data_IF_127844788107
#
_entry.id   IF_127844788107
#
_cell.length_a   1.000
_cell.length_b   1.000
_cell.length_c   1.000
_cell.angle_alpha   90.00
_cell.angle_beta   90.00
_cell.angle_gamma   90.00
#
_symmetry.space_group_name_H-M   'P 1'
#
loop_
_entity.id
_entity.type
_entity.pdbx_description
1 polymer ?
#
# COMPACT_ATOMS: atom_id res chain seq x y z
N UNK A 1 -15.65 0.90 0.82
CA UNK A 1 -14.18 1.40 0.30
C UNK A 1 -13.01 -0.03 0.84
N UNK A 2 -12.86 -0.65 0.06
CA UNK A 2 -11.20 -1.48 1.21
C UNK A 2 -10.58 -0.05 2.12
N UNK A 3 -10.39 -0.10 3.40
CA UNK A 3 -9.65 0.66 3.83
C UNK A 3 -8.05 0.29 3.69
N UNK A 4 -6.87 0.99 3.23
CA UNK A 4 -5.69 0.48 2.90
C UNK A 4 -4.97 0.32 3.73
N UNK A 5 -3.99 -0.67 4.20
CA UNK A 5 -2.92 -1.59 4.89
C UNK A 5 -1.81 -0.07 4.70
N UNK A 6 -1.10 0.21 5.62
CA UNK A 6 0.57 0.65 5.90
C UNK A 6 1.30 0.30 6.77
N UNK A 7 2.06 -0.17 6.48
CA UNK A 7 3.61 -0.60 7.45
C UNK A 7 4.37 0.77 7.37
N UNK A 8 3.98 1.21 9.01
CA UNK A 8 5.25 2.33 9.54
C UNK A 8 6.47 1.91 10.08
N UNK A 9 7.42 1.83 9.82
CA UNK A 9 8.81 1.20 10.05
C UNK A 9 9.47 2.43 10.41
N UNK A 10 9.80 2.67 12.15
CA UNK A 10 9.84 4.09 12.74
C UNK A 10 10.44 2.91 14.47
N UNK A 11 10.88 3.97 14.98
CA UNK A 11 11.50 3.82 16.64
C UNK A 11 10.74 5.06 17.20
N UNK A 12 10.20 5.82 16.74
CA UNK A 12 9.21 7.31 16.69
C UNK A 12 7.89 7.48 17.57
N UNK A 13 7.37 7.73 17.92
CA UNK A 13 5.78 7.92 17.83
C UNK A 13 5.54 8.76 16.84
N UNK A 14 4.39 8.74 16.23
CA UNK A 14 3.67 9.14 15.45
C UNK A 14 2.82 9.22 15.30
N UNK A 15 1.57 10.55 14.97
CA UNK A 15 0.37 10.44 15.41
C UNK A 15 -0.64 9.55 14.28
N UNK A 16 -1.09 9.07 14.16
CA UNK A 16 -1.65 8.37 12.80
C UNK A 16 -2.72 9.10 12.51
N UNK A 17 -3.71 10.13 13.27
CA UNK A 17 -4.96 10.51 12.41
C UNK A 17 -4.83 11.25 11.44
N UNK A 18 -3.23 11.40 11.11
CA UNK A 18 -3.36 12.26 9.82
C UNK A 18 -3.76 11.30 8.50
N UNK A 19 -3.29 10.14 8.74
CA UNK A 19 -4.06 8.98 7.83
C UNK A 19 -5.19 8.56 7.89
N UNK A 20 -6.31 9.25 7.40
CA UNK A 20 -7.85 8.91 7.71
C UNK A 20 -7.89 7.78 6.46
N UNK A 21 -7.44 7.75 5.41
CA UNK A 21 -7.50 6.17 4.55
C UNK A 21 -6.90 5.41 4.65
N UNK A 22 -5.63 5.26 5.69
CA UNK A 22 -5.45 4.24 6.39
C UNK A 22 -5.04 3.65 7.02
N UNK A 23 -5.36 2.34 7.59
CA UNK A 23 -5.03 1.06 8.46
C UNK A 23 -3.20 1.31 9.27
N UNK A 24 -3.22 1.61 9.68
CA UNK A 24 -1.42 1.83 10.16
C UNK A 24 -1.44 1.01 11.11
N UNK A 25 -0.32 0.53 10.42
CA UNK A 25 0.40 -0.80 11.38
C UNK A 25 2.13 -0.39 11.79
N UNK A 26 2.36 -0.37 12.93
CA UNK A 26 3.76 0.27 13.49
C UNK A 26 4.75 -0.62 13.63
N UNK A 27 5.41 -0.75 13.36
CA UNK A 27 7.01 -1.17 13.65
C UNK A 27 7.87 -0.80 13.88
N UNK A 28 8.95 -1.42 15.19
CA UNK A 28 9.85 -0.61 16.26
C UNK A 28 11.15 -0.73 15.25
N UNK A 29 11.59 -1.79 14.65
CA UNK A 29 12.82 -2.06 13.68
C UNK A 29 11.97 -3.10 12.75
N UNK A 30 13.10 -2.88 11.74
CA UNK A 30 13.22 -4.09 10.63
C UNK A 30 12.59 -5.09 10.88
N UNK A 31 13.02 -6.12 11.59
CA UNK A 31 12.84 -7.46 11.99
C UNK A 31 11.35 -7.78 12.47
N UNK A 32 10.83 -7.20 12.98
CA UNK A 32 9.25 -6.62 13.77
C UNK A 32 8.37 -6.31 12.38
N UNK A 33 8.67 -5.80 11.21
CA UNK A 33 7.99 -5.15 10.38
C UNK A 33 8.17 -6.38 8.98
N UNK A 34 9.26 -7.26 9.07
CA UNK A 34 9.30 -8.47 8.56
C UNK A 34 8.27 -9.81 9.13
N UNK A 35 8.21 -9.91 10.66
CA UNK A 35 6.97 -10.66 10.82
C UNK A 35 5.72 -10.39 10.91
N UNK A 36 5.25 -8.84 10.33
CA UNK A 36 4.15 -8.28 10.15
C UNK A 36 3.73 -8.26 8.69
N UNK A 37 4.72 -8.36 7.50
CA UNK A 37 4.49 -8.46 6.20
C UNK A 37 3.97 -10.35 5.87
N UNK A 38 4.50 -11.08 6.86
CA UNK A 38 4.15 -12.18 6.91
C UNK A 38 2.76 -12.82 7.02
N UNK A 39 2.19 -11.83 8.27
CA UNK A 39 0.98 -11.95 9.06
C UNK A 39 0.00 -11.15 7.90
N UNK A 40 0.13 -9.92 7.20
CA UNK A 40 -0.61 -9.30 6.93
C UNK A 40 -0.33 -8.37 5.53
N UNK A 41 -1.18 -8.16 4.19
CA UNK A 41 -0.20 -8.08 3.13
C UNK A 41 -0.95 -5.98 3.34
N UNK A 42 0.18 -5.44 2.88
CA UNK A 42 0.07 -4.19 2.70
C UNK A 42 0.18 -3.43 1.72
N UNK A 43 -0.21 -2.71 1.59
CA UNK A 43 -0.47 -1.73 0.10
C UNK A 43 0.76 -0.43 0.36
N UNK A 44 1.47 -0.14 1.19
CA UNK A 44 2.37 0.60 1.55
C UNK A 44 3.09 0.36 2.69
N UNK A 45 4.65 0.27 2.60
CA UNK A 45 5.51 -0.02 3.43
C UNK A 45 6.48 1.68 3.15
N UNK A 46 6.68 2.28 4.58
CA UNK A 46 7.28 3.41 5.27
C UNK A 46 8.35 2.78 6.25
N UNK A 47 9.37 2.96 5.80
CA UNK A 47 10.45 3.34 6.31
C UNK A 47 11.35 4.19 6.68
N UNK A 48 11.56 4.26 7.88
CA UNK A 48 12.34 5.69 8.42
C UNK A 48 13.92 5.39 7.93
N UNK A 49 14.44 7.08 7.41
CA UNK A 49 15.87 6.99 7.04
C UNK A 49 16.70 6.40 8.23
N UNK A 50 16.63 6.51 9.32
CA UNK A 50 17.55 6.30 9.88
C UNK A 50 18.20 4.83 10.13
N UNK A 51 17.19 3.92 9.65
CA UNK A 51 17.79 2.40 9.67
C UNK A 51 18.76 2.05 9.10
N UNK A 52 19.13 0.74 9.09
CA UNK A 52 20.22 0.63 8.28
C UNK A 52 19.97 0.05 6.81
N UNK A 53 21.08 0.82 5.60
CA UNK A 53 20.45 0.52 4.54
C UNK A 53 20.48 -1.39 4.34
N UNK A 54 21.37 -2.11 4.67
CA UNK A 54 21.07 -3.23 3.97
C UNK A 54 20.03 -4.12 4.47
N UNK A 55 19.94 -3.96 6.09
CA UNK A 55 18.58 -4.14 6.46
C UNK A 55 17.59 -4.05 5.74
N UNK A 56 16.84 -2.67 5.17
CA UNK A 56 16.22 -1.92 4.51
C UNK A 56 15.98 -2.62 2.92
N UNK A 57 16.61 -3.03 2.48
CA UNK A 57 16.99 -3.99 1.50
C UNK A 57 16.56 -5.32 1.10
N UNK A 58 16.63 -5.63 2.61
CA UNK A 58 16.19 -7.29 2.45
C UNK A 58 15.07 -7.23 3.24
N UNK A 59 14.09 -6.12 3.70
CA UNK A 59 12.80 -5.63 3.96
C UNK A 59 12.27 -5.52 2.63
N UNK A 60 12.89 -4.89 1.56
CA UNK A 60 12.18 -4.70 0.53
C UNK A 60 12.59 -6.05 -0.58
N UNK A 61 13.26 -6.76 -0.53
CA UNK A 61 13.39 -8.10 -1.21
C UNK A 61 12.16 -9.45 -0.71
N UNK A 62 12.12 -8.93 0.98
CA UNK A 62 11.16 -9.94 1.34
C UNK A 62 9.50 -9.72 0.96
N UNK A 63 9.22 -7.99 1.32
CA UNK A 63 8.24 -7.83 0.72
C UNK A 63 7.69 -7.93 -0.48
N UNK A 64 8.72 -7.95 -1.61
CA UNK A 64 8.45 -8.16 -2.87
C UNK A 64 8.45 -9.65 -3.39
N UNK A 65 8.78 -10.58 -2.29
CA UNK A 65 8.64 -11.97 -2.92
C UNK A 65 7.54 -12.32 -2.02
N UNK A 66 6.89 -11.57 -1.17
CA UNK A 66 6.00 -12.12 -0.35
C UNK A 66 4.37 -12.04 -1.11
N UNK A 67 4.66 -10.41 -0.91
CA UNK A 67 3.74 -9.28 -1.69
C UNK A 67 3.94 -8.96 -2.85
N UNK A 68 2.95 -9.03 -3.95
CA UNK A 68 3.01 -8.36 -5.18
C UNK A 68 3.10 -6.84 -5.48
N UNK A 69 4.70 -6.62 -5.61
CA UNK A 69 4.61 -5.30 -6.13
C UNK A 69 4.21 -3.91 -5.05
N UNK A 70 4.54 -4.27 -3.64
CA UNK A 70 4.21 -3.56 -2.75
C UNK A 70 5.61 -2.06 -2.53
N UNK A 71 5.32 -0.96 -2.66
CA UNK A 71 6.22 -0.01 -3.01
C UNK A 71 6.91 0.12 -1.05
N UNK A 72 7.89 0.39 -1.27
CA UNK A 72 8.78 0.39 0.01
C UNK A 72 9.64 1.59 -0.30
N UNK A 73 9.03 2.75 0.81
CA UNK A 73 9.30 4.14 0.47
C UNK A 73 10.15 4.39 1.49
N UNK A 74 11.44 5.14 1.86
CA UNK A 74 11.88 5.93 3.01
C UNK A 74 12.01 7.42 3.07
N UNK A 75 11.58 7.44 3.82
CA UNK A 75 11.06 8.54 4.43
C UNK A 75 11.73 9.09 5.45
N UNK A 76 11.92 10.61 5.41
CA UNK A 76 12.80 11.53 6.63
C UNK A 76 11.66 12.45 7.71
N UNK A 77 10.30 12.69 7.07
CA UNK A 77 9.62 13.35 7.59
C UNK A 77 7.94 13.19 7.69
N UNK A 78 6.98 13.01 8.24
CA UNK A 78 5.39 12.93 8.77
C UNK A 78 5.21 13.44 7.15
N UNK A 79 5.14 14.64 6.74
CA UNK A 79 5.24 15.30 5.49
C UNK A 79 5.42 14.42 4.48
N UNK A 80 6.35 13.94 4.16
CA UNK A 80 7.03 13.13 2.82
C UNK A 80 6.05 11.92 3.13
N UNK A 81 5.62 10.98 3.89
CA UNK A 81 4.78 9.94 4.50
C UNK A 81 3.38 10.40 3.80
N UNK A 82 2.67 11.55 3.71
CA UNK A 82 1.14 11.98 3.07
C UNK A 82 1.75 12.31 2.43
N UNK A 83 2.46 12.69 1.63
CA UNK A 83 2.47 13.05 -0.06
C UNK A 83 2.65 11.56 -0.69
N UNK A 84 3.46 10.58 -0.05
CA UNK A 84 3.53 8.79 -0.76
C UNK A 84 2.20 8.63 -0.93
N UNK A 85 1.91 8.37 0.67
CA UNK A 85 0.32 8.02 1.12
C UNK A 85 -0.91 8.18 0.07
N UNK A 86 -0.34 9.33 -0.44
CA UNK A 86 -1.88 10.65 -1.27
C UNK A 86 -1.83 9.91 -2.93
N UNK A 87 -0.37 9.83 -3.23
CA UNK A 87 0.11 9.40 -4.62
C UNK A 87 -0.12 7.99 -4.82
N UNK A 88 0.19 7.16 -3.60
CA UNK A 88 -0.51 5.28 -4.11
C UNK A 88 -1.87 4.97 -3.97
N UNK A 89 -2.16 5.99 -3.11
CA UNK A 89 -3.78 5.93 -2.84
C UNK A 89 -4.66 6.52 -4.36
N UNK A 90 -3.76 7.60 -4.94
CA UNK A 90 -4.18 7.71 -6.44
C UNK A 90 -4.12 6.71 -7.37
N UNK A 91 -2.67 6.40 -7.19
CA UNK A 91 -2.62 4.72 -8.27
C UNK A 91 -2.86 3.88 -8.22
N UNK A 92 -3.70 3.11 -6.56
CA UNK A 92 -4.22 2.55 -6.77
C UNK A 92 -5.97 2.63 -6.98
N UNK A 93 -6.18 3.40 -7.15
CA UNK A 93 -7.75 4.21 -7.51
C UNK A 93 -7.66 3.84 -8.84
N UNK A 94 -6.60 4.49 -9.85
CA UNK A 94 -6.69 4.38 -10.99
C UNK A 94 -6.76 2.84 -11.68
N UNK A 95 -6.00 2.16 -11.13
CA UNK A 95 -5.63 0.51 -11.71
C UNK A 95 -6.70 -0.01 -11.68
N UNK A 96 -7.44 0.20 -10.51
CA UNK A 96 -9.15 -0.44 -10.13
C UNK A 96 -10.09 0.19 -11.05
N UNK A 97 -9.79 1.52 -11.49
CA UNK A 97 -11.14 1.95 -13.03
C UNK A 97 -10.76 1.54 -14.22
N UNK A 98 -9.26 1.14 -14.26
CA UNK A 98 -8.58 0.36 -15.69
C UNK A 98 -9.02 -1.40 -15.78
N UNK A 99 -9.32 -1.28 -14.77
CA UNK A 99 -9.55 -3.05 -14.42
C UNK A 99 -11.46 -3.45 -14.46
N UNK A 100 -12.08 -2.38 -14.91
CA UNK A 100 -13.51 -2.25 -15.23
C UNK A 100 -12.83 -3.02 -16.60
N UNK A 101 -13.67 -4.52 -16.33
CA UNK A 101 -13.48 -5.53 -17.77
C UNK A 101 -14.13 -4.76 -18.88
N UNK A 102 -13.32 -5.38 -19.75
CA UNK A 102 -14.46 -4.92 -21.72
C UNK A 102 -15.58 -6.08 -21.23
N UNK A 103 -15.78 -6.61 -20.79
CA UNK A 103 -16.61 -7.17 -20.91
C UNK A 103 -18.21 -6.59 -20.32
N UNK A 104 -18.02 -5.77 -18.92
CA UNK A 104 -19.33 -5.10 -18.73
C UNK A 104 -20.02 -4.57 -19.47
N UNK A 105 -18.91 -3.50 -20.39
CA UNK A 105 -19.28 -2.86 -21.10
C UNK A 105 -19.89 -3.52 -22.30
N UNK A 106 -19.67 -4.25 -22.50
CA UNK A 106 -20.64 -5.22 -23.40
C UNK A 106 -22.15 -5.45 -23.24
N UNK A 107 -22.70 -5.52 -21.89
CA UNK A 107 -23.64 -6.04 -21.45
C UNK A 107 -24.52 -4.54 -21.62
N UNK A 108 -23.92 -3.67 -21.28
CA UNK A 108 -24.53 -2.03 -20.96
C UNK A 108 -24.75 -1.77 -22.26
N UNK A 109 -23.69 -1.90 -23.53
CA UNK A 109 -23.87 -1.20 -24.74
C UNK A 109 -24.76 -1.93 -25.72
N UNK A 110 -24.81 -3.37 -25.26
CA UNK A 110 -26.24 -3.97 -26.42
C UNK A 110 -26.60 -5.10 -25.92
N UNK A 111 -27.88 -4.82 -24.80
CA UNK A 111 -28.66 -5.58 -24.25
C UNK A 111 -29.25 -6.38 -25.56
N UNK A 112 -29.19 -7.62 -25.26
CA UNK A 112 -29.26 -8.57 -25.99
C UNK A 112 -31.25 -8.58 -25.54
N UNK A 113 -31.79 -7.73 -26.21
CA UNK A 113 -33.12 -8.17 -25.97
C UNK A 113 -33.88 -9.35 -26.73
N UNK A 114 -34.12 -10.16 -26.14
CA UNK A 114 -35.19 -11.56 -26.70
C UNK A 114 -36.22 -11.32 -27.28
N UNK A 115 -36.53 -10.58 -28.74
CA UNK A 115 -37.68 -10.18 -29.32
C UNK A 115 -38.75 -11.72 -29.25
N UNK A 116 -39.64 -11.77 -28.09
CA UNK A 116 -41.24 -12.50 -28.40
C UNK A 116 -41.72 -12.50 -29.80
#
# INVERSE_FOLDING_TARGET
>A
MKTLEMLLVTNQQTDFNQFSNWKITSAENIEAAIEKIQSIDFDLIAVEKNFDQNLTAKLQKIANLQQSDVPVFPFSSVADIIEKSNQVAEELKIQKQQNYSFTDNMFESHPLYCNN
#
